data_IF_331936949075
#
_entry.id   IF_331936949075
#
_cell.length_a   1.000
_cell.length_b   1.000
_cell.length_c   1.000
_cell.angle_alpha   90.00
_cell.angle_beta   90.00
_cell.angle_gamma   90.00
#
_symmetry.space_group_name_H-M   'P 1'
#
loop_
_entity.id
_entity.type
_entity.pdbx_description
1 polymer ?
#
# COMPACT_ATOMS: atom_id res chain seq x y z
N UNK A 1 -0.47 -16.79 -2.20
CA UNK A 1 0.56 -16.47 -2.94
C UNK A 1 1.54 -15.49 -2.84
N UNK A 2 2.83 -16.09 -1.84
CA UNK A 2 3.76 -14.58 -1.52
C UNK A 2 3.83 -13.97 -3.24
N UNK A 3 3.55 -12.45 -2.87
CA UNK A 3 4.63 -11.93 -3.81
C UNK A 3 5.98 -11.90 -3.35
N UNK A 4 7.36 -12.26 -4.24
CA UNK A 4 8.87 -12.01 -4.23
C UNK A 4 9.10 -10.20 -3.90
N UNK A 5 9.95 -10.48 -2.60
CA UNK A 5 10.46 -9.34 -2.18
C UNK A 5 9.72 -8.65 -1.11
N UNK A 6 8.52 -9.20 -0.72
CA UNK A 6 7.48 -8.05 0.24
C UNK A 6 7.85 -7.97 1.11
N UNK A 7 8.00 -9.19 1.78
CA UNK A 7 8.73 -9.20 3.49
C UNK A 7 10.03 -8.33 3.69
N UNK A 8 10.85 -8.23 2.91
CA UNK A 8 12.36 -7.01 2.83
C UNK A 8 11.69 -6.07 2.22
N UNK A 9 10.66 -5.96 1.73
CA UNK A 9 10.19 -4.29 1.33
C UNK A 9 9.59 -3.90 2.57
N UNK A 10 8.41 -4.81 3.22
CA UNK A 10 7.70 -4.13 3.91
C UNK A 10 9.13 -3.84 5.17
N UNK A 11 9.54 -4.92 5.90
CA UNK A 11 10.51 -4.14 6.49
C UNK A 11 11.39 -3.07 6.69
N UNK A 12 12.30 -2.79 4.96
CA UNK A 12 12.67 -1.79 4.97
C UNK A 12 12.17 -0.18 4.63
N UNK A 13 10.66 -0.25 4.76
CA UNK A 13 9.63 0.43 4.65
C UNK A 13 9.46 0.93 6.30
N UNK A 14 9.04 -0.13 6.91
CA UNK A 14 9.07 -0.07 8.38
C UNK A 14 10.05 0.84 9.55
N UNK A 15 11.33 0.41 8.65
CA UNK A 15 12.68 1.16 9.18
C UNK A 15 12.65 2.47 8.74
N UNK A 16 12.13 3.07 7.64
CA UNK A 16 12.16 4.63 7.18
C UNK A 16 10.95 4.90 7.23
N UNK A 17 9.86 4.79 7.71
CA UNK A 17 8.62 5.47 8.49
C UNK A 17 7.28 4.70 8.72
N UNK A 18 6.27 5.64 8.93
CA UNK A 18 5.28 4.59 8.77
C UNK A 18 4.84 3.57 7.83
N UNK A 19 4.28 2.88 7.96
CA UNK A 19 3.77 1.82 6.93
C UNK A 19 1.95 1.36 7.49
N UNK A 20 1.15 1.24 6.34
CA UNK A 20 -0.01 1.00 6.96
C UNK A 20 -0.61 0.04 5.66
N UNK A 21 -1.77 -0.99 6.13
CA UNK A 21 -1.71 -1.48 5.80
C UNK A 21 -3.53 -1.55 5.13
N UNK A 22 -3.86 -1.97 3.64
CA UNK A 22 -5.41 -1.55 3.35
C UNK A 22 -5.41 -2.80 3.12
N UNK A 23 -6.64 -3.42 3.38
CA UNK A 23 -7.20 -4.76 3.00
C UNK A 23 -8.94 -4.98 2.60
N UNK A 24 -8.90 -5.18 1.36
CA UNK A 24 -10.24 -5.91 1.70
C UNK A 24 -10.70 -7.22 2.29
N UNK A 25 -10.00 -7.62 3.07
CA UNK A 25 -10.01 -9.35 3.74
C UNK A 25 -10.57 -8.54 5.19
N UNK A 26 -10.92 -9.54 5.77
CA UNK A 26 -11.37 -9.65 7.33
C UNK A 26 -10.24 -9.53 8.23
N UNK A 27 -10.25 -8.53 9.00
CA UNK A 27 -8.95 -8.63 10.31
C UNK A 27 -8.41 -9.62 10.98
N UNK A 28 -10.21 -10.73 10.87
CA UNK A 28 -9.10 -12.16 11.37
C UNK A 28 -8.32 -13.06 10.09
N UNK A 29 -8.76 -12.79 8.93
CA UNK A 29 -8.12 -13.70 8.27
C UNK A 29 -6.59 -12.60 8.00
N UNK A 30 -6.55 -11.75 8.05
CA UNK A 30 -4.91 -10.49 7.49
C UNK A 30 -4.31 -10.67 8.47
N UNK A 31 -4.67 -11.23 10.14
CA UNK A 31 -3.66 -10.79 10.97
C UNK A 31 -2.96 -11.97 11.45
N UNK A 32 -3.70 -13.22 11.15
CA UNK A 32 -2.51 -14.76 10.82
C UNK A 32 -1.40 -14.79 9.90
N UNK A 33 -2.07 -14.00 8.57
CA UNK A 33 -0.75 -14.16 7.39
C UNK A 33 0.08 -13.11 8.02
N UNK A 34 -0.19 -12.02 8.52
CA UNK A 34 1.05 -11.32 8.80
C UNK A 34 1.92 -11.19 10.32
N UNK A 35 1.37 -12.33 11.01
CA UNK A 35 2.15 -12.96 12.19
C UNK A 35 2.92 -14.14 11.30
N UNK A 36 2.45 -14.95 10.48
CA UNK A 36 3.10 -16.16 9.56
C UNK A 36 4.34 -15.70 9.10
N UNK A 37 4.03 -14.60 8.67
CA UNK A 37 5.27 -13.92 7.81
C UNK A 37 6.14 -12.86 8.44
N UNK A 38 5.65 -12.72 9.67
CA UNK A 38 6.66 -12.20 10.88
C UNK A 38 6.81 -10.42 10.68
N UNK A 39 5.76 -10.02 9.94
CA UNK A 39 6.15 -8.81 9.50
C UNK A 39 4.82 -7.54 10.54
N UNK A 40 3.61 -8.45 11.09
CA UNK A 40 2.91 -7.70 12.00
C UNK A 40 3.02 -6.71 12.51
N UNK A 41 4.52 -5.93 13.49
CA UNK A 41 4.89 -5.17 13.69
C UNK A 41 5.19 -4.35 12.91
N UNK A 42 5.29 -4.55 11.61
CA UNK A 42 6.12 -3.33 11.01
C UNK A 42 4.94 -2.18 10.40
N UNK A 43 3.27 -2.59 10.49
CA UNK A 43 1.99 -1.64 10.41
C UNK A 43 1.83 -0.90 11.27
N UNK A 44 2.05 0.53 10.97
CA UNK A 44 1.55 1.17 12.52
C UNK A 44 0.31 1.19 12.47
N UNK A 45 -0.80 1.24 11.34
CA UNK A 45 -2.53 1.29 11.11
C UNK A 45 -2.55 0.03 10.04
N UNK A 46 -3.86 -0.58 10.22
CA UNK A 46 -4.28 -1.56 9.36
C UNK A 46 -6.07 -1.41 9.38
N UNK A 47 -5.97 -1.01 8.10
CA UNK A 47 -7.73 -0.85 7.61
C UNK A 47 -7.95 -2.61 6.79
N UNK A 48 -9.23 -3.04 7.70
CA UNK A 48 -9.78 -3.89 6.59
C UNK A 48 -11.14 -3.92 6.71
N UNK A 49 -12.15 -5.14 6.38
CA UNK A 49 -13.25 -4.76 6.02
C UNK A 49 -13.62 -4.48 6.77
N UNK A 50 -13.59 -4.53 8.05
CA UNK A 50 -14.72 -4.18 8.81
C UNK A 50 -14.28 -2.83 9.29
N UNK A 51 -13.79 -2.05 9.10
CA UNK A 51 -13.42 -0.66 9.27
C UNK A 51 -13.76 0.66 7.97
N UNK A 52 -14.49 0.32 7.07
CA UNK A 52 -15.13 0.84 5.97
C UNK A 52 -16.49 0.23 5.71
N UNK A 53 -17.26 0.96 5.03
CA UNK A 53 -18.58 1.03 4.56
C UNK A 53 -18.71 0.30 3.29
N UNK A 54 -17.87 0.94 2.55
CA UNK A 54 -17.61 0.68 0.84
C UNK A 54 -15.86 0.09 0.73
N UNK A 55 -16.11 -1.19 0.35
CA UNK A 55 -14.74 -1.69 -0.51
C UNK A 55 -14.35 -1.03 -1.58
N UNK A 56 -12.85 -1.13 -1.95
CA UNK A 56 -12.09 -0.54 -3.23
C UNK A 56 -12.81 -1.34 -4.30
N UNK A 57 -13.41 -0.87 -5.36
CA UNK A 57 -12.32 0.72 -6.01
C UNK A 57 -12.63 1.84 -4.83
N UNK A 58 -13.50 2.08 -4.12
CA UNK A 58 -13.77 2.91 -3.46
C UNK A 58 -13.07 3.79 -2.37
N UNK A 59 -12.42 5.13 -2.41
CA UNK A 59 -11.29 5.62 -1.79
C UNK A 59 -10.97 4.95 0.33
N UNK A 60 -12.49 4.74 0.39
CA UNK A 60 -12.26 4.76 1.64
C UNK A 60 -11.05 4.23 2.77
N UNK A 61 -11.30 3.42 2.41
CA UNK A 61 -9.74 2.74 3.07
C UNK A 61 -8.92 3.27 3.16
N UNK A 62 -8.13 3.87 1.64
CA UNK A 62 -6.71 4.31 1.82
C UNK A 62 -6.98 5.40 2.32
N UNK A 63 -7.90 6.82 2.65
CA UNK A 63 -8.65 8.16 3.03
C UNK A 63 -8.45 7.49 4.92
N UNK A 64 -8.97 6.33 4.97
CA UNK A 64 -9.06 6.23 6.48
C UNK A 64 -7.75 6.05 6.98
N UNK A 65 -7.08 5.21 6.01
CA UNK A 65 -5.89 4.74 6.65
C UNK A 65 -4.31 6.20 6.80
N UNK A 66 -4.34 6.66 5.79
CA UNK A 66 -3.67 8.24 5.83
C UNK A 66 -3.73 8.88 7.15
N UNK A 67 -5.53 9.32 7.15
CA UNK A 67 -5.78 10.20 8.66
C UNK A 67 -5.48 9.47 9.68
N UNK A 68 -5.46 7.80 9.77
CA UNK A 68 -5.03 6.95 11.24
C UNK A 68 -3.59 7.76 11.32
N UNK A 69 -2.78 7.45 10.27
CA UNK A 69 -1.69 7.67 10.28
C UNK A 69 -0.91 8.73 10.62
N UNK A 70 -1.65 9.88 10.20
CA UNK A 70 -1.37 11.35 10.17
C UNK A 70 -1.44 11.74 11.85
N UNK A 71 -2.34 11.28 12.21
CA UNK A 71 -3.51 11.37 13.45
C UNK A 71 -2.38 10.71 14.47
N UNK A 72 -1.80 9.82 14.20
CA UNK A 72 -0.64 8.76 14.80
C UNK A 72 0.77 9.41 14.90
N UNK A 73 1.37 10.34 13.85
CA UNK A 73 2.44 10.93 13.68
C UNK A 73 2.31 12.10 13.40
N UNK A 74 1.94 12.97 13.64
CA UNK A 74 1.24 14.31 13.64
C UNK A 74 2.62 15.75 13.46
N UNK A 75 3.76 15.16 13.52
CA UNK A 75 4.94 15.76 12.93
C UNK A 75 5.49 15.33 12.28
N UNK A 76 5.37 14.59 11.50
CA UNK A 76 5.74 14.12 10.23
C UNK A 76 4.99 14.41 9.07
N UNK A 77 3.54 15.20 9.30
CA UNK A 77 3.25 15.76 7.84
C UNK A 77 2.73 14.39 7.01
N UNK A 78 1.96 13.81 7.16
CA UNK A 78 1.64 12.30 6.29
C UNK A 78 0.44 13.23 5.71
N UNK A 79 0.19 13.03 4.66
CA UNK A 79 -1.03 13.67 3.68
C UNK A 79 -0.89 12.81 2.59
N UNK A 80 -1.85 12.42 1.64
CA UNK A 80 -1.91 11.43 0.58
C UNK A 80 -0.93 11.55 -0.39
N UNK A 81 -0.46 13.17 -0.92
CA UNK A 81 0.57 13.49 -1.77
C UNK A 81 1.74 12.76 -1.68
N UNK A 82 2.24 12.58 -0.26
CA UNK A 82 3.62 12.27 0.17
C UNK A 82 3.90 10.82 0.93
N UNK A 83 2.31 10.21 0.58
CA UNK A 83 2.21 8.80 0.62
C UNK A 83 2.54 7.78 -1.18
N UNK A 84 2.96 6.29 -0.94
CA UNK A 84 3.28 5.57 -1.90
C UNK A 84 2.16 4.46 -1.76
N UNK A 85 1.32 3.80 -2.81
CA UNK A 85 0.64 2.76 -1.92
C UNK A 85 1.26 1.94 -3.54
N UNK A 86 1.09 0.39 -2.84
CA UNK A 86 1.81 -0.56 -3.66
C UNK A 86 0.48 -1.34 -3.71
N UNK A 87 0.20 -1.71 -5.06
CA UNK A 87 -1.09 -2.66 -5.80
C UNK A 87 -0.93 -3.72 -6.89
N UNK A 88 -1.82 -4.36 -6.95
CA UNK A 88 -1.94 -5.41 -7.74
C UNK A 88 -3.30 -5.46 -8.55
N UNK A 89 -3.79 -4.76 -8.31
CA UNK A 89 -5.33 -4.48 -9.08
C UNK A 89 -5.97 -3.63 -9.83
N UNK A 90 -6.72 -3.38 -10.49
CA UNK A 90 -7.68 -1.89 -11.18
C UNK A 90 -8.17 -1.29 -10.00
N UNK A 91 -8.59 -2.26 -9.09
CA UNK A 91 -9.37 -1.54 -8.03
C UNK A 91 -8.56 -0.68 -7.18
N UNK A 92 -7.60 -1.75 -6.71
CA UNK A 92 -6.95 -1.14 -5.56
C UNK A 92 -6.09 -0.13 -5.80
N UNK A 93 -5.86 0.12 -7.68
CA UNK A 93 -5.16 1.45 -7.97
C UNK A 93 -6.20 2.41 -8.04
N UNK A 94 -7.23 2.49 -8.42
CA UNK A 94 -8.16 3.36 -8.19
C UNK A 94 -9.02 3.43 -6.94
N UNK A 95 -8.92 2.75 -5.63
CA UNK A 95 -8.60 3.23 -3.88
C UNK A 95 -7.74 4.12 -4.40
N UNK A 96 -6.70 3.67 -4.51
CA UNK A 96 -5.46 4.63 -3.73
C UNK A 96 -5.28 5.81 -4.49
N UNK A 97 -5.44 6.08 -5.64
CA UNK A 97 -5.88 7.33 -6.55
C UNK A 97 -6.97 8.11 -6.23
N UNK A 98 -8.24 7.82 -5.86
CA UNK A 98 -9.12 8.11 -5.24
C UNK A 98 -8.94 8.86 -4.05
N UNK A 99 -7.60 8.82 -3.06
CA UNK A 99 -7.50 9.02 -1.98
C UNK A 99 -6.27 10.25 -2.25
N UNK A 100 -5.95 10.51 -3.68
CA UNK A 100 -4.74 10.84 -3.81
C UNK A 100 -3.53 10.51 -3.94
N UNK A 101 -3.08 9.35 -3.61
CA UNK A 101 -1.99 8.77 -3.35
C UNK A 101 -1.23 8.12 -4.55
N UNK A 102 -0.17 8.28 -4.86
CA UNK A 102 0.37 7.99 -5.94
C UNK A 102 0.90 6.30 -5.43
N UNK A 103 0.95 5.28 -6.74
CA UNK A 103 0.66 4.19 -6.79
C UNK A 103 1.87 3.58 -7.62
N UNK A 104 2.70 2.32 -7.18
CA UNK A 104 3.50 1.62 -7.88
C UNK A 104 2.82 0.52 -7.91
N UNK A 105 2.52 0.22 -9.02
CA UNK A 105 2.10 -1.36 -9.06
C UNK A 105 2.71 -2.71 -9.60
N UNK A 106 2.77 -3.41 -9.05
CA UNK A 106 3.09 -5.03 -9.20
C UNK A 106 2.39 -6.07 -10.13
N UNK A 107 2.93 -6.37 -11.69
CA UNK A 107 2.29 -7.16 -12.57
C UNK A 107 2.32 -8.66 -12.28
N UNK A 108 2.12 -9.05 -11.01
CA UNK A 108 1.76 -10.23 -10.32
C UNK A 108 0.45 -11.27 -11.30
N UNK A 109 -0.70 -10.90 -11.07
CA UNK A 109 -1.57 -10.84 -12.01
C UNK A 109 -1.96 -10.73 -13.34
N UNK A 110 -1.92 -9.03 -13.57
CA UNK A 110 -2.56 -8.55 -14.97
C UNK A 110 -1.29 -8.06 -15.55
N UNK A 111 -1.52 -7.76 -16.62
CA UNK A 111 -0.53 -7.05 -17.63
C UNK A 111 -0.13 -5.40 -17.53
N UNK A 112 1.22 -5.23 -17.17
CA UNK A 112 1.64 -3.88 -17.13
C UNK A 112 0.89 -2.64 -17.63
N UNK A 113 0.26 -3.12 -18.93
CA UNK A 113 -0.27 -2.15 -19.83
C UNK A 113 -1.63 -1.66 -19.44
N UNK A 114 -2.06 -3.02 -18.36
CA UNK A 114 -3.64 -2.85 -18.06
C UNK A 114 -3.59 -1.65 -16.25
N UNK A 115 -2.18 -2.32 -15.89
CA UNK A 115 -1.96 -1.45 -14.65
C UNK A 115 -1.73 -0.14 -14.73
N UNK A 116 -1.07 0.33 -15.57
CA UNK A 116 -1.00 1.59 -16.29
C UNK A 116 -2.16 2.56 -16.61
N UNK A 117 -2.54 1.78 -17.27
CA UNK A 117 -4.15 2.55 -18.14
C UNK A 117 -5.18 2.95 -16.41
N UNK A 118 -4.84 1.70 -15.63
CA UNK A 118 -5.88 2.14 -14.79
C UNK A 118 -5.06 3.36 -13.72
N UNK A 119 -4.01 3.68 -13.78
CA UNK A 119 -3.57 5.03 -13.36
C UNK A 119 -2.52 4.88 -12.51
N UNK A 120 -1.43 3.61 -12.65
CA UNK A 120 -0.41 3.65 -11.96
C UNK A 120 0.92 4.57 -12.46
N UNK A 121 1.39 5.00 -11.34
CA UNK A 121 2.13 5.62 -11.91
C UNK A 121 3.41 5.33 -11.76
N UNK A 122 3.74 3.70 -11.93
CA UNK A 122 5.04 3.04 -12.67
C UNK A 122 4.51 1.53 -12.57
N UNK A 123 5.08 0.37 -12.69
CA UNK A 123 4.57 -0.35 -13.37
C UNK A 123 6.01 -1.61 -12.83
N UNK A 124 6.10 -2.28 -11.75
CA UNK A 124 6.93 -3.39 -11.61
C UNK A 124 6.82 -4.51 -11.84
N UNK A 125 7.49 -5.56 -12.03
CA UNK A 125 7.15 -7.08 -12.71
C UNK A 125 7.55 -7.89 -11.13
N UNK A 126 8.05 -7.07 -10.22
CA UNK A 126 8.59 -8.11 -8.62
C UNK A 126 8.85 -6.77 -7.65
N UNK A 127 8.50 -7.04 -6.50
CA UNK A 127 9.01 -6.03 -5.09
C UNK A 127 10.03 -6.54 -4.91
N UNK A 128 11.15 -7.71 -5.56
CA UNK A 128 11.80 -8.18 -5.15
C UNK A 128 12.82 -6.91 -5.55
N UNK A 129 14.27 -6.64 -4.47
CA UNK A 129 14.80 -5.49 -4.66
C UNK A 129 14.90 -4.74 -4.64
N UNK A 130 13.10 -4.13 -4.44
CA UNK A 130 12.89 -2.84 -4.55
C UNK A 130 13.21 -2.13 -2.77
N UNK A 131 13.64 -0.90 -2.84
CA UNK A 131 13.52 -0.05 -1.65
C UNK A 131 12.86 0.91 -1.34
N UNK A 132 12.81 1.57 -0.68
CA UNK A 132 12.03 3.13 -0.15
C UNK A 132 12.42 4.05 -0.81
N UNK A 133 14.10 4.18 -1.13
CA UNK A 133 13.97 5.28 -2.09
C UNK A 133 13.48 5.17 -3.21
N UNK A 134 13.89 3.98 -3.62
CA UNK A 134 13.05 3.86 -5.66
C UNK A 134 11.57 3.52 -5.66
N UNK A 135 10.90 3.01 -4.37
CA UNK A 135 9.57 3.34 -4.45
C UNK A 135 8.94 5.07 -4.58
N UNK A 136 9.50 5.84 -3.86
CA UNK A 136 9.53 7.30 -4.07
C UNK A 136 10.17 7.64 -5.66
N UNK A 137 10.93 7.31 -6.21
CA UNK A 137 11.47 7.81 -7.60
C UNK A 137 10.10 7.13 -8.31
N UNK A 138 10.06 6.34 -8.26
CA UNK A 138 8.94 5.47 -9.45
C UNK A 138 7.44 6.09 -8.87
N UNK A 139 7.27 6.74 -7.62
CA UNK A 139 6.02 7.37 -7.56
C UNK A 139 5.52 8.95 -7.93
N UNK A 140 7.19 9.61 -8.40
CA UNK A 140 7.24 10.73 -8.84
C UNK A 140 7.45 11.73 -6.91
N UNK A 141 8.16 10.97 -6.21
CA UNK A 141 7.97 11.86 -4.74
C UNK A 141 9.63 12.33 -4.35
N UNK A 142 10.54 11.43 -5.25
CA UNK A 142 12.17 11.94 -5.10
C UNK A 142 12.18 13.01 -5.75
#
# INVERSE_FOLDING_TARGET
PEFPGAVELIRACAAAGPVGLCSGALRSDVDPVLAALGVAACFSEKVTAEDVAVSKPDSACYRLCVERLAARFPQRGIAPAACVAIEDTTDGIAAARGAGIPVVAVATNLPADVLLRAGAAAVVASLAGLTPERLAELAGLA
#
